data_IF_537541177448
#
_entry.id   IF_537541177448
#
_cell.length_a   1.000
_cell.length_b   1.000
_cell.length_c   1.000
_cell.angle_alpha   90.00
_cell.angle_beta   90.00
_cell.angle_gamma   90.00
#
_symmetry.space_group_name_H-M   'P 1'
#
loop_
_entity.id
_entity.type
_entity.pdbx_description
1 polymer ?
#
# COMPACT_ATOMS: atom_id res chain seq x y z
N UNK A 1 10.62 4.01 14.46
CA UNK A 1 9.54 4.36 13.32
C UNK A 1 8.26 3.47 13.34
N UNK A 2 7.30 4.07 13.35
CA UNK A 2 5.98 2.92 13.79
C UNK A 2 5.47 2.60 11.99
N UNK A 3 5.52 1.40 11.89
CA UNK A 3 5.20 0.22 10.45
C UNK A 3 3.70 0.41 10.41
N UNK A 4 3.56 0.82 9.01
CA UNK A 4 2.34 0.51 8.75
C UNK A 4 2.22 -0.32 7.12
N UNK A 5 0.87 -0.70 6.86
CA UNK A 5 0.46 -1.33 5.81
C UNK A 5 -0.76 -0.83 5.17
N UNK A 6 -0.14 -0.86 3.43
CA UNK A 6 -1.07 -0.90 2.59
C UNK A 6 -1.80 -2.07 2.06
N UNK A 7 -2.83 -2.20 1.81
CA UNK A 7 -3.49 -3.21 0.96
C UNK A 7 -4.58 -2.70 -0.06
N UNK A 8 -4.24 -3.18 -1.74
CA UNK A 8 -4.99 -2.72 -2.31
C UNK A 8 -5.66 -3.82 -3.11
N UNK A 9 -6.74 -4.17 -3.53
CA UNK A 9 -7.12 -5.50 -4.51
C UNK A 9 -7.00 -4.68 -5.59
N UNK A 10 -6.23 -5.59 -6.99
CA UNK A 10 -5.90 -5.43 -8.44
C UNK A 10 -7.61 -6.01 -8.74
N UNK A 11 -8.19 -5.72 -9.64
CA UNK A 11 -9.31 -6.15 -10.31
C UNK A 11 -8.75 -7.03 -12.22
N UNK A 12 -8.17 -5.99 -12.35
CA UNK A 12 -7.74 -6.15 -13.79
C UNK A 12 -6.35 -5.24 -14.35
N UNK A 13 -5.46 -5.40 -15.13
CA UNK A 13 -4.55 -4.62 -16.01
C UNK A 13 -5.04 -3.37 -17.15
N UNK A 14 -4.35 -2.28 -16.83
CA UNK A 14 -5.19 -1.51 -18.16
C UNK A 14 -4.00 -1.54 -19.12
N UNK A 15 -4.54 -1.33 -20.22
CA UNK A 15 -3.79 -1.48 -21.70
C UNK A 15 -2.67 -1.33 -21.69
N UNK A 16 -1.86 -2.41 -22.63
CA UNK A 16 -0.40 -2.14 -22.45
C UNK A 16 0.77 -2.10 -21.05
N UNK A 17 0.13 -2.05 -19.89
CA UNK A 17 0.53 -2.81 -18.69
C UNK A 17 0.84 -4.15 -18.48
N UNK A 18 2.04 -4.48 -18.11
CA UNK A 18 2.40 -5.70 -17.84
C UNK A 18 2.01 -5.78 -16.58
N UNK A 19 1.87 -6.90 -16.00
CA UNK A 19 1.64 -7.50 -14.31
C UNK A 19 2.31 -6.90 -12.97
N UNK A 20 3.94 -7.13 -13.37
CA UNK A 20 5.10 -6.77 -13.04
C UNK A 20 4.72 -5.31 -12.41
N UNK A 21 4.19 -4.04 -13.45
CA UNK A 21 3.93 -2.74 -13.52
C UNK A 21 3.34 -2.67 -11.95
N UNK A 22 2.51 -3.31 -11.94
CA UNK A 22 1.25 -2.90 -10.58
C UNK A 22 2.28 -2.77 -9.20
N UNK A 23 3.01 -3.82 -9.12
CA UNK A 23 3.92 -4.04 -7.78
C UNK A 23 4.21 -2.75 -8.17
N UNK A 24 5.51 -2.47 -9.07
CA UNK A 24 6.93 -1.38 -8.92
C UNK A 24 6.46 -0.21 -9.05
N UNK A 25 5.17 0.11 -9.30
CA UNK A 25 4.52 1.18 -9.07
C UNK A 25 3.78 1.36 -7.68
N UNK A 26 3.27 0.35 -7.30
CA UNK A 26 3.27 1.00 -5.83
C UNK A 26 4.20 0.72 -4.56
N UNK A 27 5.30 0.08 -5.29
CA UNK A 27 6.38 0.22 -4.27
C UNK A 27 7.29 1.79 -4.65
N UNK A 28 7.41 1.58 -6.15
CA UNK A 28 7.81 3.35 -5.72
C UNK A 28 6.68 4.69 -5.62
N UNK A 29 5.81 4.46 -5.77
CA UNK A 29 4.73 5.46 -5.19
C UNK A 29 5.02 5.78 -3.21
N UNK A 30 5.15 4.35 -2.82
CA UNK A 30 5.11 4.64 -1.31
C UNK A 30 7.04 4.95 -1.32
N UNK A 31 7.61 4.35 -1.59
CA UNK A 31 9.18 4.86 -1.58
C UNK A 31 9.16 5.91 -1.61
N UNK A 32 8.83 6.94 -2.71
CA UNK A 32 9.02 8.38 -3.07
C UNK A 32 8.99 9.13 -1.94
N UNK A 33 8.31 8.16 -0.44
CA UNK A 33 8.49 9.47 0.62
C UNK A 33 8.35 8.66 1.98
N UNK A 34 8.71 7.37 1.94
CA UNK A 34 8.48 6.64 3.11
C UNK A 34 9.21 5.16 2.83
N UNK A 35 9.90 4.85 4.00
CA UNK A 35 11.06 3.37 4.26
C UNK A 35 9.46 2.31 3.44
N UNK A 36 10.15 1.85 2.49
CA UNK A 36 9.18 0.24 2.30
C UNK A 36 10.30 -0.44 3.21
N UNK A 37 9.41 -1.82 3.64
CA UNK A 37 10.25 -2.51 4.22
C UNK A 37 9.98 -4.34 3.89
N UNK A 38 8.84 -4.09 2.90
CA UNK A 38 8.06 -4.86 2.23
C UNK A 38 7.02 -5.15 1.60
N UNK A 39 6.78 -5.82 0.43
CA UNK A 39 6.13 -6.31 -0.62
C UNK A 39 5.67 -7.12 -0.32
N UNK A 40 4.18 -7.73 -0.70
CA UNK A 40 3.72 -9.22 -1.45
C UNK A 40 2.81 -9.69 -1.96
N UNK A 41 2.88 -10.08 -2.73
CA UNK A 41 1.03 -10.52 -3.81
C UNK A 41 0.50 -11.60 -2.76
N UNK A 42 -0.87 -11.72 -2.91
CA UNK A 42 -1.63 -12.68 -2.27
C UNK A 42 -3.01 -12.90 -3.06
N UNK A 43 -3.42 -13.79 -3.47
CA UNK A 43 -4.76 -14.32 -3.94
C UNK A 43 -5.78 -14.43 -2.55
N UNK A 44 -6.49 -13.56 -2.08
CA UNK A 44 -7.85 -13.87 -1.03
C UNK A 44 -9.15 -13.35 -1.80
N UNK A 45 -9.33 -14.97 -1.60
CA UNK A 45 -11.15 -14.98 -1.91
C UNK A 45 -11.18 -15.30 -3.55
N UNK A 46 -10.25 -15.21 -4.11
CA UNK A 46 -10.32 -15.25 -5.93
C UNK A 46 -9.43 -13.64 -6.20
N UNK A 47 -9.42 -12.98 -5.64
CA UNK A 47 -9.18 -11.97 -5.99
C UNK A 47 -7.37 -11.51 -5.29
N UNK A 48 -6.45 -11.42 -6.62
CA UNK A 48 -5.40 -10.55 -5.95
C UNK A 48 -5.39 -9.39 -5.36
N UNK A 49 -4.23 -9.00 -4.19
CA UNK A 49 -4.20 -8.75 -3.34
C UNK A 49 -2.59 -8.11 -3.18
N UNK A 50 -2.24 -6.76 -3.51
CA UNK A 50 -0.68 -6.66 -2.89
C UNK A 50 -0.79 -5.54 -2.00
N UNK A 51 -0.18 -6.11 -1.01
CA UNK A 51 0.27 -5.90 0.30
C UNK A 51 1.55 -4.94 0.20
N UNK A 52 1.41 -3.84 0.53
CA UNK A 52 2.95 -2.89 0.77
C UNK A 52 2.72 -2.43 2.09
N UNK A 53 4.45 -2.63 2.82
CA UNK A 53 4.69 -2.49 4.65
C UNK A 53 5.60 -1.52 4.30
N UNK A 54 5.66 -0.24 5.10
CA UNK A 54 6.58 0.92 5.02
C UNK A 54 6.63 1.46 6.82
N UNK A 55 7.74 2.33 6.41
CA UNK A 55 7.67 3.01 7.77
C UNK A 55 7.76 4.36 7.29
N UNK A 56 6.64 4.98 8.78
CA UNK A 56 6.73 6.74 8.72
C UNK A 56 7.89 6.83 10.20
N UNK A 57 8.16 8.21 9.79
CA UNK A 57 9.39 8.92 10.36
C UNK A 57 8.36 8.65 11.69
N UNK A 58 9.11 8.67 13.15
CA UNK A 58 8.53 8.80 14.05
C UNK A 58 8.20 10.50 14.48
N UNK A 59 6.72 10.70 14.51
CA UNK A 59 6.21 12.02 14.95
C UNK A 59 5.03 11.42 16.54
N UNK A 60 4.11 12.84 16.35
CA UNK A 60 3.01 12.57 16.60
C UNK A 60 1.72 11.56 16.09
N UNK A 61 1.40 10.84 16.84
CA UNK A 61 0.73 9.47 16.56
C UNK A 61 -0.34 9.86 15.11
N UNK A 62 -1.12 10.87 15.70
CA UNK A 62 -1.99 11.47 14.93
C UNK A 62 -1.55 11.97 13.69
N UNK A 63 -0.11 12.59 13.49
CA UNK A 63 0.35 12.51 12.28
C UNK A 63 0.81 11.75 12.15
N UNK A 64 1.77 10.79 12.07
CA UNK A 64 1.87 9.35 11.43
C UNK A 64 0.90 8.71 10.81
N UNK A 65 -0.15 8.57 11.70
CA UNK A 65 -1.37 7.95 11.03
C UNK A 65 -2.24 9.32 9.70
N UNK A 66 -2.11 10.31 9.89
CA UNK A 66 -1.92 10.94 8.84
C UNK A 66 -1.28 10.89 7.43
N UNK A 67 0.23 10.91 7.64
CA UNK A 67 0.95 10.43 7.01
C UNK A 67 0.73 8.95 5.66
N UNK A 68 0.78 7.87 7.23
CA UNK A 68 0.13 7.20 6.45
C UNK A 68 -0.62 6.65 5.41
N UNK A 69 -2.11 7.46 6.03
CA UNK A 69 -3.25 7.48 4.96
C UNK A 69 -2.66 7.98 3.76
N UNK A 70 -1.90 9.11 3.85
CA UNK A 70 -1.73 9.70 2.92
C UNK A 70 -0.66 9.19 1.42
N UNK A 71 0.04 7.92 2.09
CA UNK A 71 0.44 7.13 1.14
C UNK A 71 -0.28 6.17 0.88
N UNK A 72 -1.14 5.74 1.82
CA UNK A 72 -2.28 4.42 1.10
C UNK A 72 -3.06 4.99 -0.06
N UNK A 73 -3.35 6.28 0.36
CA UNK A 73 -4.35 6.88 -1.03
C UNK A 73 -3.09 7.35 -2.11
N UNK A 74 -2.07 7.65 -2.03
CA UNK A 74 -0.78 7.92 -3.21
C UNK A 74 -1.20 6.33 -3.98
N UNK A 75 -0.31 5.45 -3.15
CA UNK A 75 -0.03 4.56 -3.78
C UNK A 75 -1.83 3.72 -4.53
N UNK A 76 -3.21 3.99 -4.15
CA UNK A 76 -4.42 3.78 -4.82
C UNK A 76 -4.25 4.56 -5.89
N UNK A 77 -3.69 5.97 -5.85
CA UNK A 77 -3.68 6.52 -7.34
C UNK A 77 -3.11 6.03 -7.98
N UNK A 78 -1.64 5.61 -7.70
CA UNK A 78 -0.51 5.56 -8.47
C UNK A 78 -0.86 4.36 -9.28
N UNK A 79 -1.10 3.22 -8.58
CA UNK A 79 -1.36 1.60 -8.94
C UNK A 79 -2.59 1.97 -10.15
N UNK A 80 -3.59 2.81 -9.72
CA UNK A 80 -4.85 2.88 -10.79
C UNK A 80 -4.23 3.42 -11.95
N UNK A 81 -3.02 3.96 -12.44
CA UNK A 81 -2.62 4.06 -13.27
C UNK A 81 -2.23 3.21 -14.06
N UNK A 82 -2.05 1.92 -13.73
CA UNK A 82 -1.50 0.62 -14.45
C UNK A 82 -2.30 -0.63 -14.57
N UNK A 83 -3.42 -0.44 -13.14
CA UNK A 83 -4.13 -1.56 -13.09
C UNK A 83 -5.60 -0.88 -12.53
N UNK A 84 -6.77 -1.64 -12.78
CA UNK A 84 -8.24 -1.44 -11.89
C UNK A 84 -7.98 -1.72 -10.44
N UNK A 85 -8.90 -0.65 -9.71
CA UNK A 85 -8.16 -1.50 -8.62
C UNK A 85 -9.35 -1.74 -7.49
N UNK A 86 -9.21 -2.45 -6.63
CA UNK A 86 -10.84 -2.75 -6.06
C UNK A 86 -10.19 -2.38 -4.36
N UNK A 87 -10.89 -2.68 -3.09
CA UNK A 87 -10.81 -1.78 -1.94
C UNK A 87 -9.49 -1.91 -0.85
N UNK A 88 -9.39 -0.27 -0.98
CA UNK A 88 -8.12 -0.03 -0.74
C UNK A 88 -8.18 0.17 1.01
N UNK A 89 -6.85 0.15 2.17
CA UNK A 89 -6.96 -0.12 3.17
C UNK A 89 -5.66 0.51 3.84
N UNK A 90 -5.91 0.82 5.09
CA UNK A 90 -4.47 1.28 5.79
C UNK A 90 -5.01 0.80 6.90
N UNK A 91 -3.51 0.21 7.70
CA UNK A 91 -3.36 -0.67 8.67
C UNK A 91 -2.08 0.24 9.98
N UNK A 92 -1.81 0.09 10.97
CA UNK A 92 -0.89 0.45 11.73
C UNK A 92 -0.56 -0.93 12.25
N UNK A 93 0.84 -1.08 12.79
CA UNK A 93 0.84 -2.02 13.57
C UNK A 93 1.16 -1.79 15.05
N UNK A 94 0.64 -2.57 15.62
CA UNK A 94 0.43 -2.46 17.49
C UNK A 94 0.61 -3.65 18.14
N UNK A 95 1.75 -3.60 19.05
CA UNK A 95 2.00 -5.26 19.95
C UNK A 95 1.68 -6.37 18.93
N UNK A 96 2.57 -6.20 18.08
CA UNK A 96 2.37 -7.55 16.92
C UNK A 96 1.12 -7.34 15.80
N UNK A 97 0.34 -6.56 16.32
CA UNK A 97 -1.08 -6.82 15.33
C UNK A 97 -1.53 -5.68 14.44
N UNK A 98 -2.02 -5.96 13.49
CA UNK A 98 -2.23 -4.94 12.23
C UNK A 98 -3.58 -4.11 12.60
N UNK A 99 -3.72 -3.21 13.11
CA UNK A 99 -5.10 -2.09 13.51
C UNK A 99 -5.63 -1.71 12.08
N UNK A 100 -6.56 -1.18 11.42
CA UNK A 100 -7.22 -0.68 11.33
C UNK A 100 -6.79 0.81 11.13
N UNK A 101 -6.56 2.05 10.13
CA UNK A 101 -6.58 3.29 10.83
C UNK A 101 -7.07 4.06 9.20
#
# INVERSE_FOLDING_TARGET
MPSFRATVQITGLRPGHAPEEVMDTAVAVVASRHVVEANQLDVVAGVPRITVRFMVEASEYDAENRLARDAVASLGHGVNTVATTGALRAFRRSAGKWLPI
#
